data_IF_732272410474
#
_entry.id   IF_732272410474
#
_cell.length_a   1.000
_cell.length_b   1.000
_cell.length_c   1.000
_cell.angle_alpha   90.00
_cell.angle_beta   90.00
_cell.angle_gamma   90.00
#
_symmetry.space_group_name_H-M   'P 1'
#
loop_
_entity.id
_entity.type
_entity.pdbx_description
1 polymer ?
#
# COMPACT_ATOMS: atom_id res chain seq x y z
N UNK A 1 27.52 14.90 21.67
CA UNK A 1 26.95 13.66 22.08
C UNK A 1 25.35 13.78 22.04
N UNK A 2 24.81 13.52 20.89
CA UNK A 2 24.24 12.04 20.89
C UNK A 2 23.06 11.25 21.61
N UNK A 3 22.15 11.64 21.48
CA UNK A 3 21.44 10.53 20.35
C UNK A 3 19.91 11.65 20.23
N UNK A 4 19.75 12.02 19.24
CA UNK A 4 18.04 12.12 18.94
C UNK A 4 18.11 11.06 17.58
N UNK A 5 17.43 9.61 18.45
CA UNK A 5 16.77 8.78 17.61
C UNK A 5 15.61 8.93 16.53
N UNK A 6 15.55 9.70 15.94
CA UNK A 6 14.91 8.89 14.74
C UNK A 6 14.22 8.09 14.31
N UNK A 7 13.12 7.20 14.87
CA UNK A 7 12.73 6.13 14.85
C UNK A 7 11.60 7.17 13.61
N UNK A 8 11.92 6.11 12.32
CA UNK A 8 11.27 6.50 11.25
C UNK A 8 9.98 6.12 11.79
N UNK A 9 8.94 7.06 10.98
CA UNK A 9 7.75 6.91 11.57
C UNK A 9 6.95 5.78 11.27
N UNK A 10 7.24 4.73 10.24
CA UNK A 10 6.94 3.59 9.87
C UNK A 10 7.16 2.73 10.99
N UNK A 11 7.92 2.77 12.01
CA UNK A 11 8.46 1.71 13.16
C UNK A 11 7.26 2.67 14.21
N UNK A 12 7.02 3.57 14.05
CA UNK A 12 5.83 3.96 15.33
C UNK A 12 4.64 3.26 14.71
N UNK A 13 4.03 3.57 13.31
CA UNK A 13 3.04 3.08 12.91
C UNK A 13 2.71 1.74 13.25
N UNK A 14 4.00 1.32 12.64
CA UNK A 14 3.67 -0.14 12.76
C UNK A 14 3.85 -1.10 14.00
N UNK A 15 4.27 0.00 15.34
CA UNK A 15 3.64 -0.63 16.71
C UNK A 15 2.71 -0.25 17.49
N UNK A 16 1.80 0.69 17.32
CA UNK A 16 0.68 1.70 16.87
C UNK A 16 -0.46 0.44 16.79
N UNK A 17 -0.19 0.18 15.12
CA UNK A 17 -1.04 -1.18 14.48
C UNK A 17 -0.96 -2.14 15.43
N UNK A 18 0.13 -2.82 15.77
CA UNK A 18 0.54 -3.99 16.34
C UNK A 18 -0.14 -4.35 17.75
N UNK A 19 -0.24 -3.16 18.42
CA UNK A 19 -0.62 -2.49 19.76
C UNK A 19 -2.51 -3.02 20.05
N UNK A 20 -3.14 -2.25 18.81
CA UNK A 20 -4.53 -2.64 18.52
C UNK A 20 -4.60 -4.20 17.77
N UNK A 21 -3.91 -4.27 17.32
CA UNK A 21 -3.99 -5.77 16.99
C UNK A 21 -4.10 -7.04 17.93
N UNK A 22 -3.60 -6.45 19.14
CA UNK A 22 -3.52 -7.28 20.56
C UNK A 22 -4.91 -7.29 21.36
N UNK A 23 -5.41 -5.66 21.30
CA UNK A 23 -6.51 -5.44 21.90
C UNK A 23 -7.87 -6.13 21.48
N UNK A 24 -7.30 -6.14 19.94
CA UNK A 24 -8.47 -6.42 19.10
C UNK A 24 -8.75 -7.86 19.22
N UNK A 25 -8.03 -8.64 19.09
CA UNK A 25 -7.82 -10.02 19.04
C UNK A 25 -7.98 -10.60 20.43
N UNK A 26 -7.78 -10.17 21.92
CA UNK A 26 -7.87 -10.24 22.88
C UNK A 26 -9.68 -10.19 23.18
N UNK A 27 -10.37 -8.81 22.56
CA UNK A 27 -11.61 -8.51 22.61
C UNK A 27 -12.39 -9.47 22.29
N UNK A 28 -12.27 -10.40 20.95
CA UNK A 28 -12.87 -11.53 20.45
C UNK A 28 -12.50 -12.70 21.09
N UNK A 29 -11.41 -13.01 21.41
CA UNK A 29 -11.22 -14.44 22.34
C UNK A 29 -12.04 -14.04 23.33
N UNK A 30 -12.30 -12.95 24.20
CA UNK A 30 -13.66 -13.00 25.10
C UNK A 30 -14.66 -13.10 24.68
N UNK A 31 -15.17 -12.59 23.63
CA UNK A 31 -16.49 -12.73 23.34
C UNK A 31 -16.88 -14.04 23.00
N UNK A 32 -15.94 -14.69 22.34
CA UNK A 32 -16.20 -16.16 22.05
C UNK A 32 -16.05 -16.94 23.22
N UNK A 33 -15.17 -16.84 24.03
CA UNK A 33 -15.01 -17.58 25.65
C UNK A 33 -16.77 -16.87 26.63
N UNK A 34 -16.62 -16.39 26.52
CA UNK A 34 -17.94 -15.49 27.31
C UNK A 34 -19.30 -16.19 26.49
N UNK A 35 -19.47 -16.16 25.92
CA UNK A 35 -20.83 -17.29 24.87
C UNK A 35 -20.63 -18.25 25.23
N UNK A 36 -19.41 -18.85 25.05
CA UNK A 36 -19.61 -20.18 24.73
C UNK A 36 -19.95 -20.80 26.15
N UNK A 37 -19.14 -20.17 27.06
CA UNK A 37 -18.88 -20.38 28.45
C UNK A 37 -20.46 -20.00 29.38
N UNK A 38 -20.94 -19.05 28.81
CA UNK A 38 -22.28 -18.73 29.36
C UNK A 38 -23.40 -19.98 29.21
N UNK A 39 -23.06 -20.51 27.49
CA UNK A 39 -24.21 -21.40 27.13
C UNK A 39 -23.75 -22.84 28.18
N UNK A 40 -22.31 -22.96 28.52
CA UNK A 40 -22.01 -24.15 28.95
C UNK A 40 -22.92 -24.35 30.28
N UNK A 41 -22.78 -23.10 30.90
CA UNK A 41 -23.53 -22.68 32.37
C UNK A 41 -24.37 -23.50 32.65
N UNK A 42 -25.24 -22.37 31.08
CA UNK A 42 -27.09 -23.20 31.16
C UNK A 42 -26.63 -24.41 30.98
N UNK A 43 -26.04 -25.37 30.26
CA UNK A 43 -26.23 -26.78 30.20
C UNK A 43 -26.23 -27.20 31.53
N UNK A 44 -25.10 -26.73 32.03
CA UNK A 44 -24.69 -27.37 33.61
C UNK A 44 -26.33 -27.31 34.54
N UNK A 45 -26.45 -26.17 34.49
CA UNK A 45 -27.39 -25.29 35.35
C UNK A 45 -28.91 -26.44 35.14
N UNK A 46 -28.87 -26.30 34.02
CA UNK A 46 -30.03 -27.44 33.26
C UNK A 46 -30.11 -29.54 34.04
N UNK A 47 -29.18 -29.47 33.84
CA UNK A 47 -28.61 -31.15 34.68
C UNK A 47 -28.91 -30.76 36.25
N UNK A 48 -27.95 -29.86 36.69
CA UNK A 48 -27.99 -30.66 38.28
C UNK A 48 -28.95 -29.82 39.01
N UNK A 49 -29.95 -28.68 38.17
CA UNK A 49 -30.90 -28.86 38.93
C UNK A 49 -32.43 -29.17 38.26
N UNK A 50 -32.17 -30.02 37.45
CA UNK A 50 -33.09 -31.03 36.55
C UNK A 50 -34.48 -30.44 35.98
N UNK A 51 -33.77 -28.82 35.61
CA UNK A 51 -35.14 -28.11 34.82
C UNK A 51 -35.06 -28.72 33.51
N UNK A 52 -35.97 -29.39 33.08
CA UNK A 52 -35.69 -29.80 31.66
C UNK A 52 -36.04 -28.44 30.18
N UNK A 53 -36.59 -27.08 30.76
CA UNK A 53 -36.39 -25.83 30.43
C UNK A 53 -35.35 -25.12 30.11
N UNK A 54 -34.68 -25.34 31.04
CA UNK A 54 -33.11 -24.91 31.20
C UNK A 54 -32.06 -25.91 30.41
N UNK A 55 -31.98 -26.82 30.42
CA UNK A 55 -31.08 -27.97 29.82
C UNK A 55 -31.43 -27.96 27.98
N UNK A 56 -32.48 -27.43 27.65
CA UNK A 56 -32.90 -27.55 26.25
C UNK A 56 -32.35 -26.09 25.67
N UNK A 57 -32.96 -24.84 26.39
CA UNK A 57 -31.94 -23.53 26.04
C UNK A 57 -30.63 -23.79 26.04
N UNK A 58 -30.32 -24.03 27.15
CA UNK A 58 -28.45 -24.23 27.24
C UNK A 58 -27.93 -25.53 26.24
N UNK A 59 -28.83 -26.37 26.20
CA UNK A 59 -28.16 -27.48 24.65
C UNK A 59 -27.62 -26.51 23.34
N UNK A 60 -29.27 -26.04 22.64
CA UNK A 60 -29.06 -25.37 21.46
C UNK A 60 -28.65 -24.39 21.60
N UNK A 61 -28.62 -23.47 22.40
CA UNK A 61 -27.51 -21.92 22.73
C UNK A 61 -25.90 -22.61 22.65
N UNK A 62 -25.25 -23.41 22.91
CA UNK A 62 -24.40 -24.29 22.91
C UNK A 62 -24.09 -24.98 21.62
N UNK A 63 -24.80 -25.28 20.74
CA UNK A 63 -24.70 -26.18 19.88
C UNK A 63 -24.53 -24.96 18.68
N UNK A 64 -25.30 -23.81 18.83
CA UNK A 64 -25.37 -22.35 18.05
C UNK A 64 -24.16 -21.83 18.43
N UNK A 65 -23.42 -21.82 19.55
CA UNK A 65 -21.99 -20.83 19.97
C UNK A 65 -21.00 -21.67 19.53
N UNK A 66 -21.16 -23.21 19.33
CA UNK A 66 -19.93 -24.08 19.22
C UNK A 66 -19.99 -24.28 17.63
N UNK A 67 -20.92 -24.82 16.89
CA UNK A 67 -20.91 -25.09 15.09
C UNK A 67 -20.81 -23.32 14.56
N UNK A 68 -21.01 -22.15 15.04
CA UNK A 68 -20.67 -20.71 14.36
C UNK A 68 -18.82 -20.83 14.93
N UNK A 69 -18.69 -20.65 16.33
CA UNK A 69 -17.12 -20.94 16.47
C UNK A 69 -16.24 -21.65 15.33
N UNK A 70 -16.52 -23.22 15.21
CA UNK A 70 -16.60 -23.92 14.48
C UNK A 70 -16.54 -23.11 12.85
N UNK A 71 -17.35 -22.76 12.51
CA UNK A 71 -16.88 -21.97 11.68
C UNK A 71 -16.56 -21.10 10.89
N UNK A 72 -16.12 -20.25 11.33
CA UNK A 72 -15.17 -19.19 11.65
C UNK A 72 -14.06 -19.64 11.15
N UNK A 73 -13.74 -20.35 12.57
CA UNK A 73 -12.28 -21.20 12.03
C UNK A 73 -11.78 -21.93 11.01
N UNK A 74 -13.13 -22.70 10.45
CA UNK A 74 -13.00 -23.39 8.92
C UNK A 74 -12.78 -22.37 7.99
N UNK A 75 -13.04 -21.36 7.83
CA UNK A 75 -13.10 -20.08 6.82
C UNK A 75 -11.65 -19.36 6.93
N UNK A 76 -10.76 -19.95 7.93
CA UNK A 76 -9.13 -19.99 8.08
C UNK A 76 -8.11 -20.46 7.59
N UNK A 77 -8.83 -21.55 8.56
CA UNK A 77 -7.76 -23.28 8.62
C UNK A 77 -8.38 -24.32 8.37
N UNK A 78 -7.75 -25.26 7.41
CA UNK A 78 -8.60 -26.31 7.10
C UNK A 78 -8.45 -27.19 7.87
N UNK A 79 -9.59 -27.83 8.03
CA UNK A 79 -10.29 -28.75 10.00
C UNK A 79 -10.32 -29.91 8.54
N UNK A 80 -9.38 -31.42 9.17
CA UNK A 80 -9.62 -32.32 8.55
C UNK A 80 -11.02 -33.13 8.69
N UNK A 81 -11.52 -33.75 7.29
CA UNK A 81 -13.07 -34.10 7.29
C UNK A 81 -14.10 -33.35 7.01
N UNK A 82 -13.73 -31.78 7.27
CA UNK A 82 -15.05 -30.80 7.06
C UNK A 82 -14.37 -30.46 5.15
N UNK A 83 -15.36 -30.63 4.43
CA UNK A 83 -15.34 -30.49 3.15
C UNK A 83 -15.75 -28.48 3.25
N UNK A 84 -14.74 -27.97 2.33
CA UNK A 84 -15.31 -26.26 2.25
C UNK A 84 -14.38 -25.48 3.69
N UNK A 85 -13.49 -26.27 3.75
CA UNK A 85 -12.51 -25.76 4.81
C UNK A 85 -11.20 -24.84 4.72
N UNK A 86 -10.60 -23.61 4.90
CA UNK A 86 -9.67 -22.87 4.50
C UNK A 86 -9.84 -22.10 2.97
N UNK A 87 -11.28 -21.68 3.06
CA UNK A 87 -11.99 -21.17 1.80
C UNK A 87 -11.30 -19.84 1.50
N UNK A 88 -10.76 -18.87 2.34
CA UNK A 88 -10.13 -17.41 2.27
C UNK A 88 -8.76 -18.28 1.94
N UNK A 89 -7.56 -18.97 1.79
CA UNK A 89 -6.14 -19.38 1.78
C UNK A 89 -6.36 -20.36 0.47
N UNK A 90 -7.42 -20.62 0.47
CA UNK A 90 -7.79 -21.49 -1.05
C UNK A 90 -7.74 -20.25 -2.57
N UNK A 91 -8.56 -19.51 -2.03
CA UNK A 91 -9.20 -18.23 -2.80
C UNK A 91 -8.18 -17.54 -3.41
N UNK A 92 -6.78 -18.12 -2.78
CA UNK A 92 -5.63 -16.58 -3.27
C UNK A 92 -5.49 -15.96 -4.14
N UNK A 93 -5.45 -16.85 -5.12
CA UNK A 93 -5.39 -16.34 -6.87
C UNK A 93 -6.21 -15.51 -6.72
N UNK A 94 -7.66 -15.56 -6.79
CA UNK A 94 -8.73 -14.45 -7.01
C UNK A 94 -8.20 -12.95 -6.43
N UNK A 95 -8.33 -13.10 -5.03
CA UNK A 95 -7.39 -12.28 -4.11
C UNK A 95 -6.41 -11.34 -4.53
N UNK A 96 -5.26 -11.72 -4.65
CA UNK A 96 -4.24 -11.58 -5.79
C UNK A 96 -4.38 -10.87 -6.94
N UNK A 97 -5.29 -11.16 -7.71
CA UNK A 97 -5.70 -10.71 -9.67
C UNK A 97 -7.10 -9.84 -8.86
N UNK A 98 -8.15 -9.55 -7.37
CA UNK A 98 -8.62 -8.64 -7.25
C UNK A 98 -7.53 -7.29 -7.09
N UNK A 99 -6.89 -7.37 -6.11
CA UNK A 99 -5.64 -6.20 -5.86
C UNK A 99 -5.36 -5.45 -6.97
N UNK A 100 -4.82 -6.63 -7.98
CA UNK A 100 -4.42 -5.94 -9.21
C UNK A 100 -4.40 -5.15 -10.03
N UNK A 101 -6.90 -5.80 -10.15
CA UNK A 101 -7.76 -4.90 -10.71
C UNK A 101 -7.70 -3.52 -10.13
N UNK A 102 -7.85 -3.91 -8.81
CA UNK A 102 -8.24 -2.53 -7.57
C UNK A 102 -7.22 -1.29 -8.09
N UNK A 103 -5.78 -1.66 -7.72
CA UNK A 103 -4.99 -0.91 -7.93
C UNK A 103 -4.57 -0.09 -9.58
N UNK A 104 -4.46 -1.01 -10.58
CA UNK A 104 -4.26 -0.75 -12.19
C UNK A 104 -5.98 0.43 -12.35
N UNK A 105 -6.89 -0.31 -11.30
CA UNK A 105 -8.15 0.31 -12.32
C UNK A 105 -8.71 1.42 -11.84
N UNK A 106 -8.57 1.81 -10.27
CA UNK A 106 -8.98 2.51 -9.36
C UNK A 106 -8.25 3.73 -9.42
N UNK A 107 -6.45 3.16 -9.13
CA UNK A 107 -5.33 4.19 -8.75
C UNK A 107 -4.77 4.52 -9.92
N UNK A 108 -4.17 3.73 -10.72
CA UNK A 108 -3.64 3.77 -11.54
C UNK A 108 -4.35 4.08 -13.02
N UNK A 109 -5.10 4.23 -13.44
CA UNK A 109 -5.70 4.65 -14.66
C UNK A 109 -5.30 5.62 -15.46
N UNK A 110 -5.75 5.29 -16.59
CA UNK A 110 -4.86 6.40 -17.27
C UNK A 110 -5.81 7.93 -17.37
N UNK A 111 -7.25 7.91 -16.82
CA UNK A 111 -7.76 9.49 -16.12
C UNK A 111 -7.10 9.51 -14.97
N UNK A 112 -6.77 8.94 -14.18
CA UNK A 112 -5.97 9.29 -12.83
C UNK A 112 -4.73 9.92 -13.09
N UNK A 113 -4.35 9.30 -13.79
CA UNK A 113 -2.42 10.11 -14.14
C UNK A 113 -2.77 11.22 -14.81
N UNK A 114 -3.67 11.06 -15.53
CA UNK A 114 -3.87 12.52 -16.55
C UNK A 114 -4.10 13.67 -15.64
N UNK A 115 -5.10 13.47 -14.48
CA UNK A 115 -5.59 14.58 -13.63
C UNK A 115 -4.48 14.71 -12.60
N UNK A 116 -4.02 14.06 -12.40
CA UNK A 116 -2.30 14.26 -11.46
C UNK A 116 -1.62 14.77 -12.04
N UNK A 117 -0.96 15.11 -13.66
CA UNK A 117 -0.30 15.78 -14.45
C UNK A 117 -0.79 16.75 -14.34
N UNK A 118 -2.06 17.29 -14.66
CA UNK A 118 -3.06 18.24 -14.79
C UNK A 118 -3.21 19.20 -13.47
N UNK A 119 -2.84 18.68 -12.61
CA UNK A 119 -2.87 19.44 -10.97
C UNK A 119 -1.30 20.06 -11.10
N UNK A 120 -0.55 19.12 -11.17
CA UNK A 120 1.36 19.55 -11.20
C UNK A 120 1.36 20.62 -12.47
N UNK A 121 0.65 20.83 -13.69
CA UNK A 121 0.98 21.69 -14.47
C UNK A 121 0.13 23.03 -13.80
N UNK A 122 -1.27 23.13 -12.99
CA UNK A 122 -1.92 24.20 -12.58
C UNK A 122 -1.21 24.47 -11.21
N UNK A 123 -0.13 23.50 -10.50
CA UNK A 123 0.64 24.28 -9.34
C UNK A 123 1.66 25.34 -9.70
N UNK A 124 1.76 25.60 -10.83
CA UNK A 124 2.93 26.41 -10.84
C UNK A 124 4.67 25.62 -10.13
N UNK A 125 5.01 25.30 -9.58
CA UNK A 125 5.68 24.63 -8.52
C UNK A 125 6.69 24.01 -8.97
N UNK A 126 7.70 24.03 -9.05
CA UNK A 126 9.09 23.34 -8.94
C UNK A 126 8.70 21.75 -9.35
N UNK A 127 8.00 21.09 -9.86
CA UNK A 127 8.02 19.47 -9.89
C UNK A 127 9.18 19.17 -10.09
N UNK A 128 10.03 19.28 -10.47
CA UNK A 128 11.47 18.91 -10.52
C UNK A 128 13.02 19.92 -10.49
N UNK A 129 14.02 19.39 -9.57
CA UNK A 129 15.51 20.13 -9.55
C UNK A 129 16.12 19.43 -10.01
N UNK A 130 16.73 20.37 -11.32
CA UNK A 130 17.89 19.96 -11.60
C UNK A 130 19.48 20.07 -11.35
N UNK A 131 19.22 21.26 -10.43
CA UNK A 131 20.45 21.73 -9.67
C UNK A 131 21.36 20.60 -9.06
N UNK A 132 21.42 19.56 -8.83
CA UNK A 132 22.37 18.02 -8.64
C UNK A 132 22.74 17.33 -9.70
N UNK A 133 21.87 17.61 -10.88
CA UNK A 133 22.25 16.59 -12.19
C UNK A 133 23.09 17.96 -12.99
N UNK A 134 22.79 18.81 -13.01
CA UNK A 134 23.66 20.06 -14.01
C UNK A 134 25.16 20.17 -12.92
N UNK A 135 25.45 20.08 -12.15
CA UNK A 135 26.41 20.14 -11.06
C UNK A 135 26.91 19.17 -11.20
N UNK A 136 26.97 17.86 -12.08
CA UNK A 136 27.30 16.72 -12.01
C UNK A 136 27.89 16.77 -13.39
N UNK A 137 27.29 17.46 -14.54
CA UNK A 137 27.25 17.49 -16.07
C UNK A 137 28.56 18.14 -16.54
N UNK A 138 29.41 17.29 -17.05
CA UNK A 138 30.82 17.71 -17.92
C UNK A 138 30.18 18.85 -19.01
N UNK A 139 30.76 20.03 -18.97
CA UNK A 139 30.27 21.04 -19.91
C UNK A 139 30.90 21.33 -20.58
N UNK A 140 32.83 20.73 -20.06
CA UNK A 140 33.79 20.83 -21.58
C UNK A 140 33.77 20.23 -22.67
N UNK A 141 32.73 19.80 -23.41
CA UNK A 141 32.12 19.68 -24.58
C UNK A 141 31.57 21.26 -25.08
N UNK A 142 30.75 21.94 -24.34
CA UNK A 142 30.08 22.75 -24.61
C UNK A 142 31.04 24.15 -24.55
N UNK A 143 32.47 24.11 -23.85
CA UNK A 143 33.39 24.98 -24.38
C UNK A 143 33.89 24.59 -25.36
N UNK A 144 34.31 23.42 -25.89
CA UNK A 144 35.08 23.03 -27.11
C UNK A 144 34.51 23.30 -28.43
N UNK A 145 33.33 23.23 -28.17
CA UNK A 145 32.28 23.70 -29.14
C UNK A 145 32.20 25.40 -29.41
N UNK A 146 31.96 25.86 -28.16
CA UNK A 146 32.51 27.41 -28.75
C UNK A 146 33.45 27.70 -29.25
N UNK A 147 34.93 27.23 -28.35
CA UNK A 147 36.37 27.26 -29.10
C UNK A 147 36.53 27.13 -30.70
N UNK A 148 35.51 25.64 -31.31
CA UNK A 148 35.66 25.37 -32.27
C UNK A 148 34.96 26.48 -33.45
N UNK A 149 33.72 26.92 -32.55
CA UNK A 149 32.76 27.79 -33.39
C UNK A 149 34.21 29.38 -34.01
N UNK A 150 34.66 29.83 -32.36
CA UNK A 150 35.44 30.61 -32.57
C UNK A 150 36.32 30.72 -33.67
N UNK A 151 36.82 29.52 -33.95
CA UNK A 151 38.17 29.36 -34.59
C UNK A 151 37.76 29.46 -36.15
N UNK A 152 36.59 28.79 -36.53
CA UNK A 152 36.14 28.88 -37.58
C UNK A 152 35.40 29.96 -38.32
N UNK A 153 35.03 30.90 -37.29
CA UNK A 153 34.37 32.25 -37.35
C UNK A 153 36.03 33.13 -38.32
N UNK A 154 35.45 34.50 -38.68
CA UNK A 154 36.21 36.02 -38.79
C UNK A 154 37.30 36.15 -38.04
N UNK A 155 36.73 36.01 -36.17
CA UNK A 155 37.13 35.99 -35.08
C UNK A 155 38.80 34.87 -34.99
N UNK A 156 38.80 33.45 -35.56
CA UNK A 156 39.51 32.71 -35.43
C UNK A 156 41.11 33.07 -36.32
N UNK A 157 40.75 33.50 -37.15
CA UNK A 157 42.12 34.16 -38.01
C UNK A 157 42.53 35.61 -37.65
N UNK A 158 41.86 36.41 -36.40
CA UNK A 158 42.51 37.20 -35.42
C UNK A 158 43.20 37.05 -34.68
N UNK A 159 42.96 35.94 -33.88
CA UNK A 159 42.86 35.05 -32.88
C UNK A 159 44.05 34.49 -33.07
N UNK A 160 44.43 33.75 -34.36
CA UNK A 160 45.48 33.18 -34.88
C UNK A 160 46.81 34.05 -34.69
N UNK A 161 46.56 34.99 -35.36
CA UNK A 161 47.80 36.01 -34.85
C UNK A 161 48.13 36.02 -33.18
N UNK A 162 47.63 35.93 -32.61
CA UNK A 162 47.56 36.65 -30.88
C UNK A 162 48.27 34.97 -30.49
N UNK A 163 48.13 34.17 -30.67
CA UNK A 163 48.70 32.70 -29.84
C UNK A 163 47.71 31.93 -30.47
N UNK A 164 46.10 32.04 -30.91
CA UNK A 164 45.50 30.84 -31.56
C UNK A 164 44.85 30.46 -30.62
N UNK A 165 43.98 29.90 -30.59
CA UNK A 165 42.54 28.83 -29.73
C UNK A 165 43.29 28.60 -27.83
N UNK A 166 44.89 28.55 -27.88
CA UNK A 166 45.30 28.05 -26.65
C UNK A 166 45.24 29.57 -25.57
N UNK A 167 44.80 30.12 -26.36
CA UNK A 167 44.21 31.54 -25.44
C UNK A 167 43.10 31.90 -24.53
N UNK A 168 42.48 30.86 -25.21
CA UNK A 168 40.49 30.77 -24.18
C UNK A 168 40.92 29.51 -23.66
N UNK A 169 41.77 28.79 -23.40
CA UNK A 169 42.09 27.76 -22.49
C UNK A 169 41.83 28.25 -20.91
N UNK A 170 42.61 29.52 -20.13
CA UNK A 170 42.36 29.98 -18.92
C UNK A 170 40.95 30.45 -18.79
N UNK A 171 39.62 30.35 -19.80
CA UNK A 171 38.44 30.81 -19.82
C UNK A 171 37.50 29.83 -19.41
N UNK A 172 38.14 28.70 -19.98
CA UNK A 172 37.64 27.47 -19.57
C UNK A 172 36.63 26.87 -18.52
N UNK A 173 37.45 27.13 -17.44
CA UNK A 173 36.68 26.86 -15.71
C UNK A 173 35.59 28.50 -15.68
N UNK A 174 35.94 29.76 -16.20
CA UNK A 174 34.92 30.61 -16.17
C UNK A 174 33.57 31.00 -16.94
N UNK A 175 33.92 30.22 -17.63
CA UNK A 175 33.05 29.67 -18.88
C UNK A 175 31.89 28.72 -18.37
N UNK A 176 32.47 27.38 -17.64
CA UNK A 176 31.81 26.35 -17.70
C UNK A 176 31.02 26.39 -16.52
N UNK A 177 31.22 27.49 -15.19
CA UNK A 177 30.50 27.94 -13.80
C UNK A 177 29.54 28.85 -14.17
N UNK A 178 30.03 29.94 -15.48
CA UNK A 178 28.70 30.87 -15.87
C UNK A 178 27.77 29.97 -16.09
N UNK A 179 28.12 29.01 -17.36
CA UNK A 179 27.12 27.87 -18.54
C UNK A 179 26.36 27.30 -17.45
N UNK A 180 26.94 26.74 -16.54
CA UNK A 180 26.06 25.60 -15.12
C UNK A 180 24.76 26.67 -14.50
N UNK A 181 25.71 28.14 -14.29
CA UNK A 181 24.12 28.85 -13.10
C UNK A 181 23.73 29.24 -14.31
N UNK A 182 23.62 29.46 -15.62
CA UNK A 182 22.44 29.75 -16.11
C UNK A 182 21.31 28.67 -16.35
N UNK A 183 22.08 27.55 -16.84
CA UNK A 183 21.18 26.54 -17.05
C UNK A 183 20.96 25.76 -15.49
N UNK A 184 21.39 26.08 -14.58
CA UNK A 184 19.90 26.32 -13.27
C UNK A 184 19.37 27.18 -13.19
N UNK A 185 19.25 28.25 -13.58
CA UNK A 185 18.41 29.32 -13.46
C UNK A 185 17.28 29.25 -14.58
N UNK A 186 17.58 28.60 -16.05
CA UNK A 186 16.62 28.46 -17.12
C UNK A 186 15.74 26.75 -16.63
N UNK A 187 16.45 25.57 -16.13
CA UNK A 187 15.78 24.75 -14.88
C UNK A 187 14.52 25.15 -13.83
N UNK A 188 14.88 26.59 -13.44
CA UNK A 188 14.33 26.87 -12.26
C UNK A 188 12.75 27.52 -13.30
N UNK A 189 13.18 27.53 -14.30
CA UNK A 189 11.91 28.61 -15.05
C UNK A 189 10.57 28.18 -15.17
N UNK A 190 9.49 29.16 -14.94
CA UNK A 190 8.23 27.95 -15.39
C UNK A 190 8.18 27.88 -16.47
N UNK A 191 8.30 28.69 -17.58
CA UNK A 191 8.52 27.88 -18.93
C UNK A 191 9.39 26.14 -19.03
N UNK A 192 10.52 26.27 -18.53
CA UNK A 192 11.33 24.86 -18.68
C UNK A 192 10.68 24.01 -18.10
N UNK A 193 9.81 24.58 -16.79
CA UNK A 193 8.88 23.43 -15.95
C UNK A 193 7.51 22.36 -17.05
N UNK A 194 6.74 24.11 -17.50
CA UNK A 194 5.90 23.77 -18.54
C UNK A 194 5.87 22.73 -19.79
N UNK A 195 7.00 23.06 -20.20
CA UNK A 195 7.72 22.21 -21.34
C UNK A 195 7.63 21.18 -21.76
N UNK A 196 8.38 20.34 -19.72
CA UNK A 196 8.54 19.48 -19.63
C UNK A 196 7.76 18.47 -18.80
N UNK A 197 6.47 19.18 -18.53
CA UNK A 197 4.92 18.53 -18.08
C UNK A 197 4.30 18.28 -19.42
N UNK A 198 4.77 19.14 -20.38
CA UNK A 198 3.98 18.91 -21.86
C UNK A 198 4.66 17.78 -22.43
N UNK A 199 5.37 17.47 -21.80
CA UNK A 199 6.47 16.38 -23.08
C UNK A 199 5.71 14.79 -21.90
N UNK A 200 5.70 14.97 -20.49
CA UNK A 200 5.47 13.84 -19.25
C UNK A 200 4.03 13.72 -19.92
N UNK A 201 3.27 14.29 -20.35
CA UNK A 201 2.13 13.91 -20.76
C UNK A 201 1.86 13.84 -22.34
N UNK A 202 2.39 13.40 -22.43
CA UNK A 202 2.91 12.36 -24.04
C UNK A 202 1.74 10.96 -23.91
N UNK A 203 1.32 10.55 -24.60
CA UNK A 203 0.00 9.44 -24.58
C UNK A 203 1.36 8.22 -24.35
N UNK A 204 2.20 8.31 -25.41
CA UNK A 204 3.28 7.24 -25.33
C UNK A 204 3.94 7.43 -23.65
N UNK A 205 4.89 8.28 -23.47
CA UNK A 205 5.77 7.99 -22.20
C UNK A 205 4.28 7.84 -20.82
N UNK A 206 2.81 7.57 -20.83
CA UNK A 206 1.96 7.72 -20.34
C UNK A 206 1.54 6.28 -19.72
N UNK A 207 1.94 5.31 -21.59
CA UNK A 207 1.52 4.36 -21.35
C UNK A 207 2.90 3.88 -20.85
N UNK A 208 4.49 4.06 -21.31
CA UNK A 208 5.21 2.86 -20.73
C UNK A 208 5.29 3.50 -19.28
N UNK A 209 4.58 4.57 -18.48
CA UNK A 209 4.87 4.89 -17.13
C UNK A 209 3.98 3.79 -16.20
N UNK A 210 2.88 3.77 -16.86
CA UNK A 210 1.91 2.67 -16.44
C UNK A 210 2.06 1.59 -16.42
N UNK A 211 3.14 0.47 -17.74
CA UNK A 211 3.99 -0.28 -18.10
C UNK A 211 4.87 -0.57 -16.74
N UNK A 212 5.83 0.27 -16.68
CA UNK A 212 6.60 0.40 -15.36
C UNK A 212 6.03 0.13 -14.34
N UNK A 213 5.17 0.51 -13.67
CA UNK A 213 4.48 0.70 -12.81
C UNK A 213 2.99 -0.52 -12.28
N UNK A 214 2.57 -1.28 -13.61
CA UNK A 214 2.12 -2.83 -13.89
C UNK A 214 3.37 -3.95 -13.23
N UNK A 215 4.61 -3.77 -14.24
CA UNK A 215 5.67 -4.43 -13.53
C UNK A 215 6.01 -4.53 -12.02
N UNK A 216 5.91 -3.40 -11.48
CA UNK A 216 6.29 -3.67 -10.00
C UNK A 216 5.14 -3.94 -9.33
N UNK A 217 3.93 -3.70 -9.42
CA UNK A 217 3.04 -3.70 -8.90
C UNK A 217 2.63 -5.22 -9.32
N UNK A 218 2.91 -5.70 -10.11
CA UNK A 218 2.69 -7.24 -10.19
C UNK A 218 4.25 -8.33 -9.65
N UNK A 219 5.10 -7.75 -9.58
CA UNK A 219 6.18 -8.32 -8.94
C UNK A 219 6.19 -7.90 -7.33
N UNK A 220 5.37 -7.09 -6.99
CA UNK A 220 4.64 -6.70 -5.56
C UNK A 220 3.54 -7.91 -5.34
N UNK A 221 2.79 -8.22 -5.88
CA UNK A 221 1.78 -9.24 -5.85
C UNK A 221 2.15 -10.62 -6.09
N UNK A 222 3.41 -10.88 -6.54
CA UNK A 222 4.27 -12.06 -6.82
C UNK A 222 4.92 -12.61 -5.14
N UNK A 223 5.13 -11.72 -4.58
CA UNK A 223 5.57 -11.84 -3.67
C UNK A 223 4.30 -11.80 -2.35
N UNK A 224 3.19 -12.21 -2.63
CA UNK A 224 1.97 -12.23 -1.82
C UNK A 224 2.14 -13.90 -1.66
N UNK A 225 1.66 -13.99 -0.25
CA UNK A 225 1.72 -15.69 0.50
C UNK A 225 0.62 -15.87 0.76
N UNK A 226 0.28 -17.12 0.13
CA UNK A 226 -1.82 -17.24 0.64
C UNK A 226 -1.59 -16.77 2.24
N UNK A 227 -1.24 -16.99 3.48
CA UNK A 227 -0.26 -16.73 4.74
C UNK A 227 -0.47 -15.22 5.25
N UNK A 228 0.19 -14.40 3.84
CA UNK A 228 -0.42 -12.88 4.29
C UNK A 228 -2.00 -12.61 4.31
N UNK A 229 -1.99 -12.99 2.89
CA UNK A 229 -3.64 -12.63 2.50
C UNK A 229 -4.48 -13.16 3.82
N UNK A 230 -4.46 -14.32 4.35
CA UNK A 230 -5.14 -14.60 5.64
C UNK A 230 -5.40 -13.82 6.60
N UNK A 231 -3.97 -13.14 6.77
CA UNK A 231 -3.80 -12.70 8.41
C UNK A 231 -4.22 -11.22 7.66
N UNK A 232 -4.47 -10.43 6.41
CA UNK A 232 -4.56 -9.25 5.82
C UNK A 232 -6.25 -9.19 6.12
N UNK A 233 -6.79 -10.12 6.09
CA UNK A 233 -8.26 -10.35 5.52
C UNK A 233 -8.86 -10.74 7.38
N UNK A 234 -8.20 -11.50 7.73
CA UNK A 234 -8.59 -12.02 9.53
C UNK A 234 -8.61 -11.22 9.85
N UNK A 235 -7.38 -9.78 10.19
CA UNK A 235 -7.15 -8.33 10.38
C UNK A 235 -8.67 -7.46 10.33
N UNK A 236 -9.06 -7.25 8.88
CA UNK A 236 -10.44 -6.48 8.47
C UNK A 236 -11.50 -7.40 9.03
N UNK A 237 -11.90 -8.47 9.29
CA UNK A 237 -13.02 -9.14 9.07
C UNK A 237 -13.68 -9.82 10.82
N UNK A 238 -12.42 -10.36 11.31
CA UNK A 238 -12.60 -11.14 12.40
C UNK A 238 -13.27 -10.64 13.44
N UNK A 239 -13.23 -9.19 13.77
CA UNK A 239 -14.09 -8.28 14.80
C UNK A 239 -15.37 -8.48 15.02
N UNK A 240 -15.94 -8.38 13.43
CA UNK A 240 -17.28 -8.80 13.12
C UNK A 240 -17.83 -9.88 13.20
N UNK A 241 -17.18 -10.89 13.14
CA UNK A 241 -16.95 -12.54 12.79
C UNK A 241 -17.31 -13.08 14.43
N UNK A 242 -16.50 -12.20 15.44
CA UNK A 242 -17.22 -12.99 17.12
C UNK A 242 -18.25 -12.40 17.33
N UNK A 243 -19.12 -11.40 16.31
CA UNK A 243 -20.68 -11.44 16.72
C UNK A 243 -21.86 -12.66 16.31
N UNK A 244 -21.13 -13.07 15.09
CA UNK A 244 -21.97 -14.62 15.00
C UNK A 244 -22.05 -15.50 15.98
N UNK A 245 -20.78 -15.57 16.87
CA UNK A 245 -20.92 -16.55 17.99
C UNK A 245 -21.79 -16.62 18.43
N UNK A 246 -22.38 -14.79 19.38
CA UNK A 246 -23.13 -14.33 20.18
C UNK A 246 -24.23 -14.49 19.46
N UNK A 247 -24.59 -14.10 18.53
CA UNK A 247 -26.18 -14.72 17.90
C UNK A 247 -26.06 -15.99 17.80
N UNK A 248 -25.03 -17.05 17.44
CA UNK A 248 -25.53 -18.34 17.28
C UNK A 248 -25.90 -18.89 18.65
N UNK A 249 -25.11 -17.62 19.57
CA UNK A 249 -25.97 -18.69 21.12
C UNK A 249 -27.16 -18.35 21.19
N UNK A 250 -27.49 -17.31 20.99
CA UNK A 250 -29.04 -16.10 21.22
C UNK A 250 -30.25 -17.03 21.27
N UNK A 251 -29.59 -16.83 19.26
CA UNK A 251 -30.83 -17.71 18.93
C UNK A 251 -30.87 -19.58 19.48
N UNK A 252 -29.96 -19.85 18.94
CA UNK A 252 -29.87 -21.58 20.04
C UNK A 252 -30.56 -21.43 21.05
N UNK A 253 -30.40 -20.33 21.86
CA UNK A 253 -31.18 -20.21 23.48
C UNK A 253 -32.87 -20.37 23.15
N UNK A 254 -33.31 -19.17 22.26
CA UNK A 254 -34.39 -18.99 21.82
C UNK A 254 -35.19 -19.88 21.12
N UNK A 255 -34.38 -20.99 20.22
CA UNK A 255 -34.98 -21.93 19.75
C UNK A 255 -35.00 -22.99 21.02
N UNK A 256 -34.60 -22.99 21.23
CA UNK A 256 -34.49 -24.40 22.72
C UNK A 256 -35.12 -23.72 23.82
N UNK A 257 -35.61 -22.65 24.10
CA UNK A 257 -37.09 -22.09 24.60
C UNK A 257 -37.82 -22.58 24.08
N UNK A 258 -38.41 -22.13 22.58
CA UNK A 258 -39.46 -22.97 21.74
C UNK A 258 -39.47 -24.15 22.31
N UNK A 259 -38.96 -24.97 22.03
CA UNK A 259 -38.65 -26.57 21.51
C UNK A 259 -38.64 -27.02 22.93
N UNK A 260 -38.46 -26.45 24.36
CA UNK A 260 -39.12 -26.82 25.37
C UNK A 260 -39.91 -27.17 26.19
N UNK A 261 -40.72 -25.75 25.51
CA UNK A 261 -42.16 -25.08 25.57
C UNK A 261 -43.30 -26.03 25.12
N UNK A 262 -42.74 -26.89 23.51
CA UNK A 262 -43.53 -27.76 22.70
C UNK A 262 -43.40 -28.78 23.66
N UNK A 263 -42.34 -29.14 23.93
CA UNK A 263 -41.67 -30.54 24.50
C UNK A 263 -42.35 -30.91 25.81
N UNK A 264 -43.14 -29.94 26.49
CA UNK A 264 -43.46 -30.22 27.66
C UNK A 264 -45.08 -30.31 28.11
#
# INVERSE_FOLDING_TARGET
MLCRLTLPKAVLLHKIAGLDLQREAECMVNKNLLTNGAALVLVLGGVLLAQPLLLSIGMFALAGAITNTLAIHMLFERVPLLYGSGVIPARFVEFRQGIYQLVMTEFFSSENIDRFLAEKKQQHSRAFDFEPVIKQTDLSPAFNALVSAVEQSSFGSMLSMFGGSAMLKPLQQPFTEKLQSALIEISQSEQFNQLLLTQLDSPEQLAELRQQIEQIVEQRLAELTPELVKQIIQRMIREHLGWLVVWGGVFGGVLGLLAGLISR
#
